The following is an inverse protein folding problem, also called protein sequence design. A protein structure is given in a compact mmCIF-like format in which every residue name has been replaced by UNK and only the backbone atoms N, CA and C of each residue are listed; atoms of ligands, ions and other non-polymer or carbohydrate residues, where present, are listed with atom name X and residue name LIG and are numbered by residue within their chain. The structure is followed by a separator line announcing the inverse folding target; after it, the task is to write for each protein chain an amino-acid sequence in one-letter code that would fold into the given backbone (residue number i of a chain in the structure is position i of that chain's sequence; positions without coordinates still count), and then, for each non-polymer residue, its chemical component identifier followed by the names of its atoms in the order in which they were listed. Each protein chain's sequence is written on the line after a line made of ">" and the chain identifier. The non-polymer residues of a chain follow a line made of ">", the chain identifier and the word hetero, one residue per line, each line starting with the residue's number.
data_IF_512352713446
#
_entry.id   IF_512352713446
#
_cell.length_a   1.000
_cell.length_b   1.000
_cell.length_c   1.000
_cell.angle_alpha   90.00
_cell.angle_beta   90.00
_cell.angle_gamma   90.00
#
_symmetry.space_group_name_H-M   'P 1'
#
loop_
_entity.id
_entity.type
_entity.pdbx_description
1 polymer ?
#
# COMPACT_ATOMS: atom_id res chain seq x y z
N UNK A 1 -12.24 4.25 5.97
CA UNK A 1 -12.60 3.08 6.94
C UNK A 1 -12.20 2.05 7.07
N UNK A 2 -11.66 1.34 7.57
CA UNK A 2 -10.91 -0.25 8.13
C UNK A 2 -10.79 -0.88 6.28
N UNK A 3 -9.30 -0.77 5.84
CA UNK A 3 -8.97 -1.44 5.08
C UNK A 3 -8.21 -2.79 5.42
N UNK A 4 -8.43 -4.43 5.31
CA UNK A 4 -7.65 -5.26 6.07
C UNK A 4 -7.31 -5.79 4.85
N UNK A 5 -5.67 -5.82 5.12
CA UNK A 5 -4.55 -6.45 4.53
C UNK A 5 -4.02 -7.69 4.97
N UNK A 6 -4.62 -9.02 4.60
CA UNK A 6 -3.83 -10.21 5.11
C UNK A 6 -2.96 -10.72 4.18
N UNK A 7 -1.46 -10.63 4.95
CA UNK A 7 -0.41 -11.38 4.05
C UNK A 7 -0.34 -12.56 4.53
N UNK A 8 -0.23 -14.20 3.65
CA UNK A 8 0.11 -15.25 3.72
C UNK A 8 2.03 -15.32 3.84
N UNK A 9 2.34 -14.37 4.12
CA UNK A 9 3.94 -14.70 4.59
C UNK A 9 4.05 -14.26 5.96
N UNK A 10 4.69 -14.97 7.22
CA UNK A 10 5.38 -14.75 8.25
C UNK A 10 5.27 -12.92 8.50
N UNK A 11 4.95 -12.23 8.81
CA UNK A 11 4.95 -10.52 9.17
C UNK A 11 6.05 -10.47 10.39
N UNK A 12 6.21 -11.56 10.72
CA UNK A 12 7.85 -11.54 12.13
C UNK A 12 8.70 -11.48 11.97
N UNK A 13 8.98 -11.43 10.95
CA UNK A 13 10.24 -11.63 10.34
C UNK A 13 11.29 -10.60 9.65
N UNK A 14 10.10 -9.65 9.26
CA UNK A 14 10.52 -8.54 8.14
C UNK A 14 10.18 -7.25 9.08
N UNK A 15 10.53 -6.26 8.83
CA UNK A 15 10.93 -4.75 9.35
C UNK A 15 10.18 -4.16 8.25
N UNK A 16 8.57 -3.72 8.35
CA UNK A 16 7.89 -2.94 7.52
C UNK A 16 8.19 -1.66 8.20
N UNK A 17 8.06 -0.52 7.03
CA UNK A 17 8.05 0.70 7.40
C UNK A 17 6.81 1.39 6.49
N UNK A 18 6.71 2.55 7.19
CA UNK A 18 5.36 3.11 6.11
C UNK A 18 6.25 4.38 5.33
N UNK A 19 5.53 4.65 3.64
CA UNK A 19 5.91 5.47 2.90
C UNK A 19 3.83 6.14 3.24
N UNK A 20 4.00 7.45 3.53
CA UNK A 20 2.98 8.12 4.40
C UNK A 20 1.74 7.42 5.07
N UNK A 21 2.68 7.39 6.35
CA UNK A 21 2.33 6.43 7.86
C UNK A 21 0.85 7.66 7.53
N UNK A 22 -0.45 6.72 7.61
CA UNK A 22 -1.58 6.96 7.89
C UNK A 22 -1.86 7.42 8.95
N UNK A 23 -2.92 8.51 9.78
CA UNK A 23 -3.25 8.78 10.94
C UNK A 23 -3.79 7.08 11.88
N UNK A 24 -4.48 6.46 11.31
CA UNK A 24 -5.36 5.35 12.07
C UNK A 24 -5.01 4.32 11.27
N UNK A 25 -4.16 3.18 11.89
CA UNK A 25 -4.01 1.86 11.57
C UNK A 25 -3.17 0.65 12.80
N UNK A 26 -3.21 -0.13 12.53
CA UNK A 26 -2.78 -1.45 13.36
C UNK A 26 -2.29 -2.33 12.77
N UNK A 27 -1.22 -3.21 13.33
CA UNK A 27 -0.81 -4.47 12.65
C UNK A 27 -0.34 -5.57 13.60
N UNK A 28 -1.03 -6.44 13.82
CA UNK A 28 -0.74 -7.54 14.01
C UNK A 28 -0.15 -8.79 13.27
N UNK A 29 -0.04 -10.15 13.91
CA UNK A 29 0.75 -10.74 13.34
C UNK A 29 0.56 -11.24 11.68
N UNK A 30 -0.30 -11.10 11.44
CA UNK A 30 -1.06 -11.32 9.78
C UNK A 30 -1.36 -10.26 9.32
N UNK A 31 -1.95 -9.48 9.96
CA UNK A 31 -2.77 -8.72 9.43
C UNK A 31 -2.52 -6.98 9.42
N UNK A 32 -2.21 -6.03 8.42
CA UNK A 32 -2.32 -4.34 8.72
C UNK A 32 -3.81 -4.68 8.45
N UNK A 33 -4.39 -3.37 9.29
CA UNK A 33 -5.72 -2.81 8.99
C UNK A 33 -4.95 -0.99 9.13
N UNK A 34 -5.74 -0.63 8.05
CA UNK A 34 -5.52 0.74 7.40
C UNK A 34 -7.09 1.85 7.67
N UNK A 35 -6.84 2.93 8.26
CA UNK A 35 -7.68 4.08 7.49
C UNK A 35 -7.08 5.02 7.01
N UNK A 36 -7.24 5.40 5.61
CA UNK A 36 -6.96 6.35 4.56
C UNK A 36 -7.36 7.90 5.27
N UNK A 37 -6.38 8.66 4.94
CA UNK A 37 -6.21 10.01 5.77
C UNK A 37 -7.28 10.39 4.22
N UNK A 38 -7.95 11.69 4.14
CA UNK A 38 -8.25 12.61 3.31
C UNK A 38 -7.56 12.92 1.78
N UNK A 39 -7.67 12.81 0.66
CA UNK A 39 -7.43 13.12 -0.49
C UNK A 39 -5.75 12.37 -0.40
N UNK A 40 -5.77 11.63 -0.41
CA UNK A 40 -4.26 10.90 -0.25
C UNK A 40 -4.69 9.84 -2.03
N UNK A 41 -3.47 9.73 -3.09
CA UNK A 41 -3.77 9.10 -3.87
C UNK A 41 -1.92 9.00 -4.72
N UNK A 42 -1.70 8.35 -5.58
CA UNK A 42 -0.53 7.97 -6.29
C UNK A 42 -1.08 8.20 -7.91
N UNK A 43 0.01 9.18 -8.44
CA UNK A 43 -0.89 9.88 -10.12
C UNK A 43 0.41 9.96 -10.03
N UNK A 44 0.60 10.01 -11.89
CA UNK A 44 1.69 10.21 -12.60
C UNK A 44 1.48 10.64 -14.20
N UNK A 45 0.80 12.55 -14.37
CA UNK A 45 0.75 12.68 -15.03
C UNK A 45 -0.39 12.62 -16.18
N UNK A 46 -0.50 11.43 -16.55
CA UNK A 46 -1.34 10.72 -17.30
C UNK A 46 -2.78 11.31 -16.93
N UNK A 47 -3.21 12.29 -18.27
CA UNK A 47 -4.45 12.69 -18.93
C UNK A 47 -4.49 13.52 -17.54
N UNK A 48 -4.63 13.87 -16.44
CA UNK A 48 -4.47 15.31 -15.78
C UNK A 48 -3.85 16.18 -15.60
N UNK A 49 -2.76 15.45 -16.08
CA UNK A 49 -1.15 16.53 -16.05
C UNK A 49 -0.46 17.06 -14.60
N UNK A 50 -1.67 16.24 -13.47
CA UNK A 50 -1.35 16.11 -12.09
C UNK A 50 -0.18 15.18 -11.82
N UNK A 51 0.02 15.43 -10.50
CA UNK A 51 1.02 14.31 -10.12
C UNK A 51 0.91 14.18 -8.56
N UNK A 52 0.69 13.02 -7.71
CA UNK A 52 0.43 12.65 -6.26
C UNK A 52 1.13 11.67 -5.84
N UNK A 53 1.83 11.65 -4.84
CA UNK A 53 2.49 10.52 -4.38
C UNK A 53 2.35 10.59 -2.87
N UNK A 54 0.88 10.83 -2.91
CA UNK A 54 0.49 10.91 -1.18
C UNK A 54 -0.39 9.74 -0.25
N UNK A 55 -0.37 8.76 -1.02
CA UNK A 55 -0.86 7.59 -0.61
C UNK A 55 -0.38 6.92 0.33
N UNK A 56 -1.30 6.21 0.83
CA UNK A 56 -0.21 5.34 1.84
C UNK A 56 0.01 3.69 1.83
N UNK A 57 1.54 3.39 1.83
CA UNK A 57 2.46 2.14 1.41
C UNK A 57 3.16 1.81 2.63
N UNK A 58 2.53 0.80 3.20
CA UNK A 58 3.32 0.25 4.17
C UNK A 58 4.11 -1.28 3.74
N UNK A 59 5.45 -1.14 3.68
CA UNK A 59 6.22 -1.61 2.91
C UNK A 59 7.66 -2.26 3.78
N UNK A 60 7.99 -3.50 2.66
CA UNK A 60 9.42 -4.01 3.40
C UNK A 60 10.02 -4.32 1.68
N UNK A 61 11.92 -3.51 2.09
CA UNK A 61 12.42 -3.77 0.90
C UNK A 61 12.92 -4.73 0.00
N UNK A 62 12.99 -5.37 -0.29
CA UNK A 62 13.10 -6.57 -1.02
C UNK A 62 14.54 -6.57 -1.70
N UNK A 63 15.71 -7.17 -1.78
CA UNK A 63 17.43 -7.21 -2.37
C UNK A 63 16.75 -7.39 -4.03
N UNK A 64 17.72 -6.60 -5.06
CA UNK A 64 16.69 -6.25 -6.29
C UNK A 64 16.71 -7.67 -7.01
N UNK A 65 18.00 -8.51 -6.65
CA UNK A 65 18.53 -9.41 -7.22
C UNK A 65 17.98 -10.91 -7.05
N UNK A 66 16.76 -11.03 -6.51
CA UNK A 66 15.36 -11.75 -5.71
C UNK A 66 14.61 -12.12 -6.36
N UNK A 67 14.01 -13.12 -7.33
CA UNK A 67 12.56 -13.54 -6.99
C UNK A 67 11.63 -13.21 -6.20
N UNK A 68 10.49 -13.20 -5.84
CA UNK A 68 9.99 -13.23 -5.11
C UNK A 68 8.10 -13.27 -5.46
N UNK A 69 7.75 -13.85 -4.84
CA UNK A 69 5.73 -14.07 -5.01
C UNK A 69 5.40 -13.14 -3.49
N UNK A 70 4.40 -12.54 -4.32
CA UNK A 70 3.70 -12.30 -3.18
C UNK A 70 2.16 -12.48 -3.01
N UNK A 71 1.26 -12.57 -2.19
CA UNK A 71 0.01 -12.85 -2.02
C UNK A 71 -0.53 -12.51 -0.74
N UNK A 72 -1.60 -11.14 -1.64
CA UNK A 72 -2.59 -10.78 -0.13
C UNK A 72 -3.78 -10.73 -0.50
N UNK A 73 -4.80 -11.10 0.83
CA UNK A 73 -5.90 -11.10 0.51
C UNK A 73 -6.40 -9.52 0.96
N UNK A 74 -7.27 -8.60 0.41
CA UNK A 74 -7.39 -7.75 0.40
C UNK A 74 -8.81 -7.24 0.97
N UNK A 75 -9.28 -6.52 1.67
CA UNK A 75 -10.97 -6.39 2.05
C UNK A 75 -10.65 -4.72 2.52
N UNK A 76 -12.02 -4.10 1.64
CA UNK A 76 -11.99 -2.69 1.91
C UNK A 76 -13.51 -2.54 2.10
N UNK A 77 -13.43 -1.77 2.78
CA UNK A 77 -15.56 -0.92 2.39
C UNK A 77 -14.82 -0.04 1.87
N UNK A 78 -15.35 -0.33 0.35
CA UNK A 78 -15.33 0.74 -0.67
C UNK A 78 -16.66 1.23 -1.00
N UNK A 79 -16.84 2.73 -0.72
CA UNK A 79 -17.91 2.91 -1.16
C UNK A 79 -17.91 4.80 -1.54
N UNK A 80 -16.76 5.31 -1.92
CA UNK A 80 -16.41 6.68 -2.51
C UNK A 80 -16.11 6.50 -3.95
N UNK A 81 -16.30 6.99 -4.95
CA UNK A 81 -15.38 7.16 -6.04
C UNK A 81 -14.35 7.30 -5.72
N UNK A 82 -13.25 6.41 -6.41
CA UNK A 82 -11.55 6.25 -6.53
C UNK A 82 -11.40 6.04 -4.89
N UNK A 83 -12.08 5.05 -4.13
CA UNK A 83 -11.56 4.40 -3.23
C UNK A 83 -10.76 3.24 -3.43
N UNK A 84 -9.34 3.18 -2.87
CA UNK A 84 -8.63 2.04 -3.62
C UNK A 84 -7.68 1.57 -2.50
N UNK A 85 -7.45 -0.38 -2.70
CA UNK A 85 -6.50 -0.50 -1.79
C UNK A 85 -6.49 -1.69 -2.36
N UNK A 86 -5.06 -2.23 -2.35
CA UNK A 86 -4.36 -3.01 -2.91
C UNK A 86 -2.71 -3.33 -2.42
N UNK A 87 -1.76 -3.98 -3.51
CA UNK A 87 -0.47 -3.92 -3.38
C UNK A 87 0.69 -2.73 -4.52
N UNK A 88 1.29 -2.74 -4.05
CA UNK A 88 2.02 -2.09 -4.30
C UNK A 88 3.44 -2.20 -4.67
N UNK A 89 3.92 -2.47 -5.81
CA UNK A 89 5.83 -2.35 -6.21
C UNK A 89 6.35 -0.45 -6.66
N UNK A 90 7.12 -0.29 -5.80
CA UNK A 90 7.49 0.95 -5.54
C UNK A 90 9.22 0.80 -6.07
N UNK A 91 10.02 1.26 -6.87
CA UNK A 91 11.43 1.21 -6.74
C UNK A 91 11.68 3.38 -6.49
N UNK A 92 10.83 4.03 -6.80
CA UNK A 92 10.88 5.49 -6.42
C UNK A 92 9.54 5.96 -6.70
N UNK A 93 9.32 7.38 -6.57
CA UNK A 93 8.45 8.28 -7.07
C UNK A 93 7.66 8.85 -8.55
N UNK A 94 8.61 8.07 -9.33
CA UNK A 94 8.61 7.85 -10.63
C UNK A 94 8.01 6.46 -11.31
N UNK A 95 8.43 5.45 -10.64
CA UNK A 95 8.70 4.43 -11.74
C UNK A 95 7.79 3.03 -9.96
N UNK A 96 6.75 2.94 -10.12
CA UNK A 96 5.78 2.03 -9.35
C UNK A 96 4.66 1.43 -10.40
N UNK A 97 3.93 0.63 -9.82
CA UNK A 97 2.86 0.03 -10.01
C UNK A 97 1.73 -0.28 -8.79
N UNK A 98 0.89 0.11 -9.03
CA UNK A 98 -0.23 -0.29 -8.09
C UNK A 98 -1.56 -1.15 -8.65
N UNK A 99 -2.31 -2.26 -7.88
CA UNK A 99 -3.53 -2.75 -8.11
C UNK A 99 -3.58 -3.25 -7.35
#
# INVERSE_FOLDING_TARGET
>A
MQEIVLFSALLSEMTFTWYNKPKNWSVNQTTINVHTDKNTDFWRKTHYGFERDSGHFYYHSLPGDQSFTVTVNVRGKYNTLYDQGGLMLRTDENNWIKC
#
